data_IF_521097901608
#
_entry.id   IF_521097901608
#
_cell.length_a   1.000
_cell.length_b   1.000
_cell.length_c   1.000
_cell.angle_alpha   90.00
_cell.angle_beta   90.00
_cell.angle_gamma   90.00
#
_symmetry.space_group_name_H-M   'P 1'
#
loop_
_entity.id
_entity.type
_entity.pdbx_description
1 polymer ?
#
# COMPACT_ATOMS: atom_id res chain seq x y z
N UNK A 1 13.50 -20.30 9.69
CA UNK A 1 12.34 -19.52 9.82
C UNK A 1 13.00 -17.73 10.06
N UNK A 2 11.79 -17.21 9.39
CA UNK A 2 11.65 -15.70 9.44
C UNK A 2 11.17 -15.21 10.66
N UNK A 3 11.78 -14.07 11.45
CA UNK A 3 11.41 -13.64 12.85
C UNK A 3 10.68 -12.57 12.20
N UNK A 4 9.50 -12.37 12.94
CA UNK A 4 8.20 -11.36 12.89
C UNK A 4 9.19 -10.02 12.97
N UNK A 5 10.23 -10.22 14.03
CA UNK A 5 10.90 -8.92 14.30
C UNK A 5 11.70 -8.63 13.74
N UNK A 6 11.53 -7.47 13.21
CA UNK A 6 12.45 -6.43 12.22
C UNK A 6 13.24 -5.33 13.16
N UNK A 7 14.24 -4.61 12.87
CA UNK A 7 15.18 -3.44 12.98
C UNK A 7 15.02 -2.44 11.83
N UNK A 8 14.96 -1.24 12.23
CA UNK A 8 15.32 0.00 11.12
C UNK A 8 16.59 -0.65 10.62
N UNK A 9 17.61 -0.85 11.69
CA UNK A 9 19.31 -1.27 11.43
C UNK A 9 19.43 -2.39 12.25
N UNK A 10 19.79 -3.41 11.05
CA UNK A 10 20.13 -4.50 11.63
C UNK A 10 21.75 -5.21 11.70
N UNK A 11 21.99 -4.77 12.42
CA UNK A 11 23.68 -4.62 12.84
C UNK A 11 24.23 -5.62 13.36
N UNK A 12 23.09 -6.84 13.51
CA UNK A 12 23.78 -8.46 14.55
C UNK A 12 23.19 -9.24 13.27
N UNK A 13 24.76 -10.32 13.11
CA UNK A 13 25.51 -10.86 11.60
C UNK A 13 24.94 -12.23 11.48
N UNK A 14 23.99 -12.56 12.42
CA UNK A 14 23.82 -13.70 13.13
C UNK A 14 22.53 -13.90 12.90
N UNK A 15 21.55 -12.40 12.45
CA UNK A 15 20.10 -12.22 11.91
C UNK A 15 19.99 -11.43 10.41
N UNK A 16 21.22 -10.47 10.15
CA UNK A 16 21.26 -9.77 8.63
C UNK A 16 20.46 -10.41 7.53
N UNK A 17 20.10 -11.96 7.69
CA UNK A 17 19.28 -12.44 6.29
C UNK A 17 17.91 -13.31 6.40
N UNK A 18 17.47 -13.25 7.95
CA UNK A 18 16.90 -13.92 8.74
C UNK A 18 15.27 -12.98 9.23
N UNK A 19 15.82 -11.78 9.71
CA UNK A 19 14.79 -10.62 9.82
C UNK A 19 13.78 -10.53 8.70
N UNK A 20 12.64 -10.41 9.40
CA UNK A 20 11.67 -9.83 8.21
C UNK A 20 11.13 -11.18 7.62
N UNK A 21 9.98 -10.66 6.36
CA UNK A 21 9.87 -11.06 5.50
C UNK A 21 9.96 -10.76 4.16
N UNK A 22 10.21 -11.86 3.28
CA UNK A 22 10.69 -11.85 2.08
C UNK A 22 9.73 -11.78 1.26
N UNK A 23 9.07 -10.60 0.74
CA UNK A 23 8.04 -10.66 -0.44
C UNK A 23 7.77 -10.83 -1.02
N UNK A 24 7.54 -12.13 -1.98
CA UNK A 24 7.40 -12.98 -3.41
C UNK A 24 6.35 -12.30 -4.33
N UNK A 25 5.72 -11.22 -4.63
CA UNK A 25 4.91 -10.65 -5.28
C UNK A 25 5.35 -10.44 -6.48
N UNK A 26 6.17 -9.49 -6.74
CA UNK A 26 7.33 -9.56 -7.89
C UNK A 26 7.88 -10.54 -8.14
N UNK A 27 8.30 -11.46 -8.45
CA UNK A 27 9.78 -12.76 -8.37
C UNK A 27 10.16 -12.55 -9.46
N UNK A 28 11.61 -12.52 -9.39
CA UNK A 28 12.66 -12.40 -10.10
C UNK A 28 12.40 -13.35 -11.48
N UNK A 29 12.46 -12.64 -12.49
CA UNK A 29 12.54 -13.50 -13.92
C UNK A 29 13.65 -14.36 -14.06
N UNK A 30 13.77 -15.38 -13.24
CA UNK A 30 14.61 -16.75 -13.08
C UNK A 30 15.22 -17.29 -14.47
N UNK A 31 14.64 -17.35 -15.56
CA UNK A 31 14.85 -17.45 -16.81
C UNK A 31 15.19 -16.55 -17.47
N UNK A 32 15.79 -15.21 -17.63
CA UNK A 32 15.88 -14.46 -17.82
C UNK A 32 17.24 -13.75 -17.28
N UNK A 33 17.38 -13.97 -15.87
CA UNK A 33 18.39 -13.70 -15.08
C UNK A 33 19.64 -13.77 -15.59
N UNK A 34 20.40 -12.09 -15.72
CA UNK A 34 21.84 -11.92 -15.71
C UNK A 34 22.13 -11.92 -17.01
N UNK A 35 21.00 -11.87 -17.89
CA UNK A 35 20.95 -12.12 -19.53
C UNK A 35 20.58 -10.59 -19.93
N UNK A 36 20.14 -9.19 -19.15
CA UNK A 36 19.44 -8.27 -19.39
C UNK A 36 18.14 -8.25 -20.04
N UNK A 37 17.63 -9.20 -20.25
CA UNK A 37 16.70 -9.02 -21.16
C UNK A 37 15.48 -9.72 -19.95
N UNK A 38 15.05 -9.17 -19.02
CA UNK A 38 14.02 -9.51 -17.85
C UNK A 38 12.75 -8.91 -17.96
N UNK A 39 11.83 -9.70 -18.17
CA UNK A 39 10.63 -9.22 -19.12
C UNK A 39 9.58 -9.35 -17.98
N UNK A 40 9.71 -8.67 -16.90
CA UNK A 40 8.67 -8.31 -15.66
C UNK A 40 8.05 -7.34 -15.59
N UNK A 41 6.39 -7.75 -15.91
CA UNK A 41 5.47 -6.20 -16.26
C UNK A 41 4.98 -5.92 -14.81
N UNK A 42 5.23 -4.39 -14.60
CA UNK A 42 4.90 -3.52 -13.15
C UNK A 42 3.27 -3.09 -13.78
N UNK A 43 2.92 -3.46 -12.58
CA UNK A 43 1.41 -3.06 -12.97
C UNK A 43 0.86 -2.19 -11.98
N UNK A 44 0.80 -0.98 -12.94
CA UNK A 44 0.65 0.37 -11.80
C UNK A 44 -1.19 0.87 -11.74
N UNK A 45 -1.89 -0.29 -12.40
CA UNK A 45 -3.01 0.15 -12.50
C UNK A 45 -4.24 -1.31 -12.43
N UNK A 46 -4.88 -1.76 -11.58
CA UNK A 46 -5.64 -3.03 -12.25
C UNK A 46 -6.89 -2.96 -11.15
N UNK A 47 -7.89 -4.41 -11.81
CA UNK A 47 -9.28 -3.93 -11.40
C UNK A 47 -9.57 -3.63 -9.74
N UNK A 48 -9.19 -4.39 -9.37
CA UNK A 48 -9.16 -4.83 -7.91
C UNK A 48 -9.01 -3.35 -7.26
N UNK A 49 -8.14 -2.65 -7.44
CA UNK A 49 -7.70 -0.95 -7.21
C UNK A 49 -9.39 -0.12 -7.37
N UNK A 50 -9.39 -0.91 -8.25
CA UNK A 50 -10.84 0.06 -8.74
C UNK A 50 -11.77 -0.55 -7.89
N UNK A 51 -11.89 -1.53 -7.89
CA UNK A 51 -12.72 -2.28 -6.89
C UNK A 51 -13.44 -1.30 -5.32
N UNK A 52 -12.11 -1.66 -4.66
CA UNK A 52 -11.67 -1.66 -3.34
C UNK A 52 -11.85 0.09 -3.45
N UNK A 53 -11.49 1.10 -4.42
CA UNK A 53 -12.20 2.18 -4.16
C UNK A 53 -13.50 2.63 -4.78
N UNK A 54 -14.17 2.34 -5.25
CA UNK A 54 -15.78 1.69 -5.12
C UNK A 54 -16.36 1.56 -3.86
N UNK A 55 -15.57 0.81 -3.54
CA UNK A 55 -16.17 -0.12 -2.06
C UNK A 55 -15.96 1.18 -0.55
N UNK A 56 -14.61 1.64 -0.87
CA UNK A 56 -14.29 2.69 -0.08
C UNK A 56 -15.39 3.94 -0.13
N UNK A 57 -15.49 4.61 -1.47
CA UNK A 57 -16.14 5.73 -1.59
C UNK A 57 -17.56 5.46 -1.09
N UNK A 58 -18.37 4.22 -1.70
CA UNK A 58 -19.62 3.76 -1.24
C UNK A 58 -19.91 3.54 0.31
N UNK A 59 -18.60 3.53 1.33
CA UNK A 59 -18.43 3.59 2.80
C UNK A 59 -18.31 4.80 3.54
N UNK A 60 -18.13 5.50 2.45
CA UNK A 60 -17.81 7.01 2.62
C UNK A 60 -19.06 7.69 2.46
N UNK A 61 -20.10 7.21 2.64
CA UNK A 61 -21.59 7.50 1.75
C UNK A 61 -22.17 8.25 0.15
N UNK A 62 -20.93 7.52 -0.81
CA UNK A 62 -21.11 8.20 -2.18
C UNK A 62 -22.46 7.10 -2.24
N UNK A 63 -23.26 7.14 -3.22
CA UNK A 63 -24.09 6.30 -4.10
C UNK A 63 -23.36 5.18 -4.52
N UNK A 64 -24.30 3.83 -4.20
CA UNK A 64 -23.87 2.49 -4.86
C UNK A 64 -24.40 2.96 -6.44
N UNK A 65 -23.37 2.69 -7.31
CA UNK A 65 -24.14 2.01 -8.86
C UNK A 65 -24.08 0.57 -9.32
N UNK A 66 -25.02 0.25 -9.57
CA UNK A 66 -25.43 -1.39 -10.38
C UNK A 66 -24.08 -1.77 -11.84
N UNK A 67 -23.68 -1.01 -12.30
CA UNK A 67 -22.83 -1.22 -13.12
C UNK A 67 -21.63 -2.34 -12.74
N UNK A 68 -21.63 -3.05 -13.86
CA UNK A 68 -20.44 -4.75 -13.69
C UNK A 68 -20.95 -5.64 -12.78
N UNK A 69 -20.28 -6.81 -12.72
CA UNK A 69 -20.72 -7.97 -12.45
C UNK A 69 -19.83 -8.04 -11.03
N UNK A 70 -19.52 -7.58 -10.37
CA UNK A 70 -19.04 -7.34 -8.96
C UNK A 70 -19.49 -6.72 -7.53
N UNK A 71 -21.11 -6.48 -8.09
CA UNK A 71 -21.83 -6.40 -6.92
C UNK A 71 -22.19 -4.44 -6.82
N UNK A 72 -22.98 -4.09 -6.12
CA UNK A 72 -23.31 -2.80 -5.78
C UNK A 72 -22.90 -2.36 -3.98
N UNK A 73 -22.39 -3.72 -3.18
CA UNK A 73 -22.24 -2.97 -1.78
C UNK A 73 -20.62 -3.41 -1.66
N UNK A 74 -20.09 -2.39 -0.21
CA UNK A 74 -18.66 -2.77 0.10
C UNK A 74 -18.20 -4.09 0.43
N UNK A 75 -19.55 -5.09 0.71
CA UNK A 75 -19.01 -6.42 0.96
C UNK A 75 -18.63 -7.18 -0.14
N UNK A 76 -19.60 -7.19 -0.96
CA UNK A 76 -20.03 -7.69 -2.45
C UNK A 76 -18.53 -7.51 -3.00
N UNK A 77 -17.56 -6.28 -3.35
CA UNK A 77 -16.72 -5.71 -4.14
C UNK A 77 -15.41 -6.08 -3.90
N UNK A 78 -15.32 -6.14 -2.11
CA UNK A 78 -13.90 -6.79 -1.25
C UNK A 78 -14.20 -8.16 -1.37
N UNK A 79 -15.60 -9.13 -1.31
CA UNK A 79 -15.42 -10.71 -1.14
C UNK A 79 -14.87 -10.93 -2.85
N UNK A 80 -15.39 -10.32 -3.97
CA UNK A 80 -15.00 -10.43 -5.10
C UNK A 80 -13.79 -10.71 -5.79
N UNK A 81 -12.94 -9.75 -4.53
CA UNK A 81 -11.62 -9.90 -4.71
C UNK A 81 -10.75 -11.16 -3.98
N UNK A 82 -11.25 -11.12 -2.71
CA UNK A 82 -10.51 -12.20 -1.84
C UNK A 82 -10.76 -13.59 -2.18
N UNK A 83 -11.95 -13.96 -2.85
CA UNK A 83 -12.36 -15.36 -3.24
C UNK A 83 -12.07 -15.91 -4.32
N UNK A 84 -11.32 -14.76 -5.41
CA UNK A 84 -10.85 -15.10 -6.67
C UNK A 84 -10.04 -16.06 -6.13
N UNK A 85 -10.02 -17.15 -7.66
CA UNK A 85 -9.53 -18.08 -7.59
C UNK A 85 -7.74 -18.07 -7.49
N UNK A 86 -7.51 -16.43 -7.79
CA UNK A 86 -6.10 -16.42 -7.76
C UNK A 86 -5.53 -16.20 -6.05
N UNK A 87 -6.52 -15.84 -5.25
CA UNK A 87 -6.34 -15.52 -4.10
C UNK A 87 -6.77 -16.57 -2.91
N UNK A 88 -7.74 -17.32 -3.18
CA UNK A 88 -8.23 -17.67 -2.41
C UNK A 88 -8.42 -17.70 -0.56
N UNK A 89 -8.54 -16.08 -0.49
CA UNK A 89 -9.03 -16.00 0.74
C UNK A 89 -10.01 -15.68 1.32
N UNK A 90 -10.63 -16.29 2.32
CA UNK A 90 -12.25 -16.50 3.23
C UNK A 90 -12.70 -15.07 3.45
N UNK A 91 -14.28 -15.20 2.32
CA UNK A 91 -15.12 -14.08 2.33
C UNK A 91 -15.03 -13.26 4.23
N UNK A 92 -15.59 -12.59 4.20
CA UNK A 92 -15.67 -11.63 5.06
C UNK A 92 -17.09 -11.48 5.34
N UNK A 93 -17.70 -11.42 6.30
CA UNK A 93 -18.84 -11.61 6.71
C UNK A 93 -19.51 -9.80 6.81
N UNK A 94 -18.71 -8.74 7.14
CA UNK A 94 -19.00 -7.37 7.15
C UNK A 94 -17.98 -6.56 6.65
N UNK A 95 -17.92 -4.99 5.93
CA UNK A 95 -16.67 -4.59 5.47
C UNK A 95 -16.86 -3.31 6.07
N UNK A 96 -16.10 -2.78 7.03
CA UNK A 96 -16.09 -1.01 7.48
C UNK A 96 -14.79 -0.40 6.95
N UNK A 97 -14.65 0.56 7.06
CA UNK A 97 -13.34 1.51 6.89
C UNK A 97 -12.37 1.09 6.61
N UNK A 98 -12.57 0.44 8.52
CA UNK A 98 -11.05 -0.45 8.83
C UNK A 98 -10.62 -1.69 8.33
N UNK A 99 -11.76 -2.63 7.94
CA UNK A 99 -11.24 -3.71 7.33
C UNK A 99 -10.87 -3.58 5.72
N UNK A 100 -11.55 -2.65 5.24
CA UNK A 100 -11.10 -2.00 4.10
C UNK A 100 -9.68 -1.70 3.78
N UNK A 101 -9.56 -0.79 4.59
CA UNK A 101 -8.08 -0.26 5.00
C UNK A 101 -7.20 -1.34 5.05
N UNK A 102 -7.43 -2.35 5.53
CA UNK A 102 -6.82 -3.31 5.94
C UNK A 102 -6.34 -4.49 4.40
N UNK A 103 -7.84 -4.01 3.87
CA UNK A 103 -7.76 -5.44 3.00
C UNK A 103 -6.82 -4.46 1.43
N UNK A 104 -6.98 -3.00 1.44
CA UNK A 104 -6.31 -2.84 0.45
C UNK A 104 -4.25 -2.54 0.58
N UNK A 105 -4.14 -3.07 1.70
CA UNK A 105 -2.85 -3.36 2.44
C UNK A 105 -2.47 -4.55 2.31
N UNK A 106 -3.25 -5.45 2.52
CA UNK A 106 -3.06 -6.94 1.71
C UNK A 106 -3.19 -7.11 0.10
N UNK A 107 -4.10 -6.65 -0.53
CA UNK A 107 -4.33 -6.69 -1.89
C UNK A 107 -3.22 -6.07 -2.88
N UNK A 108 -2.77 -5.11 -2.30
CA UNK A 108 -1.88 -3.76 -2.90
C UNK A 108 -0.19 -3.38 -2.51
N UNK A 109 -0.10 -4.20 -1.64
CA UNK A 109 1.57 -4.36 -1.15
C UNK A 109 2.46 -4.50 -1.80
N UNK A 110 3.67 -3.41 -1.92
CA UNK A 110 4.44 -3.34 -3.18
C UNK A 110 4.08 -2.98 -4.61
N UNK A 111 2.97 -2.33 -4.64
CA UNK A 111 2.29 -1.57 -5.63
C UNK A 111 2.07 -0.43 -5.81
N UNK A 112 3.03 0.61 -4.69
CA UNK A 112 2.92 2.03 -4.63
C UNK A 112 1.83 2.75 -3.91
N UNK A 113 0.67 1.50 -3.42
CA UNK A 113 -0.67 2.70 -3.25
C UNK A 113 -0.05 3.25 -1.28
N UNK A 114 0.60 2.56 -0.56
CA UNK A 114 0.25 2.30 0.67
C UNK A 114 0.29 3.55 1.87
N UNK A 115 1.59 4.65 1.07
CA UNK A 115 1.56 5.86 1.50
C UNK A 115 0.38 7.03 1.41
N UNK A 116 -0.45 6.69 0.58
CA UNK A 116 -1.79 7.44 -0.08
C UNK A 116 -2.74 7.17 0.78
N UNK A 117 -2.90 5.59 0.78
CA UNK A 117 -3.85 5.02 1.11
C UNK A 117 -4.03 5.37 3.00
N UNK A 118 -2.81 5.37 3.94
CA UNK A 118 -2.31 6.09 5.22
C UNK A 118 -2.52 7.35 5.38
N UNK A 119 -2.70 7.91 3.99
CA UNK A 119 -2.82 9.87 4.36
C UNK A 119 -4.54 9.68 4.48
N UNK A 120 -5.15 9.31 3.45
CA UNK A 120 -6.74 8.95 2.98
C UNK A 120 -7.60 8.65 4.05
N UNK A 121 -6.43 7.30 5.14
CA UNK A 121 -7.25 6.99 6.21
C UNK A 121 -6.76 7.70 7.47
N UNK A 122 -5.89 8.59 7.76
CA UNK A 122 -5.63 9.03 8.24
C UNK A 122 -4.49 8.33 9.62
N UNK A 123 -3.73 7.72 9.02
CA UNK A 123 -2.67 6.24 9.92
C UNK A 123 -1.94 6.95 9.64
N UNK A 124 -1.47 7.12 8.16
CA UNK A 124 0.51 7.96 7.98
C UNK A 124 0.85 8.69 9.37
N UNK A 125 0.87 8.89 9.83
CA UNK A 125 1.55 10.05 10.86
C UNK A 125 1.48 9.17 12.49
N UNK A 126 0.72 7.67 12.48
CA UNK A 126 0.72 6.65 13.70
C UNK A 126 1.56 6.32 13.85
N UNK A 127 2.14 5.69 15.09
CA UNK A 127 3.35 4.98 15.21
C UNK A 127 3.31 3.70 14.84
N UNK A 128 4.43 3.38 14.43
CA UNK A 128 4.41 2.15 13.64
C UNK A 128 5.81 1.22 14.62
N UNK A 129 5.84 -0.18 14.14
CA UNK A 129 6.78 -0.87 15.16
C UNK A 129 8.20 -0.15 15.59
N UNK A 130 8.71 0.33 14.03
CA UNK A 130 10.00 0.70 14.16
C UNK A 130 9.73 1.93 14.88
N UNK A 131 8.90 3.05 14.91
CA UNK A 131 8.80 4.46 15.13
C UNK A 131 7.85 4.30 15.87
N UNK A 132 7.52 3.86 17.61
CA UNK A 132 6.81 4.13 18.55
C UNK A 132 5.95 4.90 18.72
N UNK A 133 6.25 6.71 18.02
CA UNK A 133 5.51 7.62 18.31
C UNK A 133 4.77 8.31 16.95
N UNK A 134 4.24 9.28 17.37
CA UNK A 134 3.34 9.94 16.01
C UNK A 134 4.48 10.83 15.30
N UNK A 135 4.12 11.18 14.13
CA UNK A 135 4.91 12.14 13.29
C UNK A 135 4.24 12.94 13.15
N UNK A 136 5.27 14.42 12.28
CA UNK A 136 5.14 15.36 12.74
C UNK A 136 3.89 15.75 11.27
N UNK A 137 2.89 16.46 11.68
CA UNK A 137 2.39 16.87 10.45
C UNK A 137 2.42 17.18 9.20
N UNK A 138 3.92 17.71 9.10
CA UNK A 138 4.81 18.29 8.22
C UNK A 138 5.07 17.28 7.19
N UNK A 139 5.32 16.11 7.70
CA UNK A 139 5.48 14.86 7.08
C UNK A 139 4.63 14.12 5.87
N UNK A 140 2.97 14.44 5.95
CA UNK A 140 2.20 14.17 4.96
C UNK A 140 2.55 15.00 3.37
N UNK A 141 2.98 16.24 3.15
CA UNK A 141 3.83 16.40 2.18
C UNK A 141 5.38 16.73 2.15
N UNK A 142 5.82 15.95 0.48
CA UNK A 142 7.47 16.31 0.72
C UNK A 142 7.82 17.31 1.06
N UNK A 143 8.97 17.82 1.05
CA UNK A 143 10.00 18.92 0.99
C UNK A 143 10.04 19.33 -0.53
N UNK A 144 10.02 20.29 -0.79
CA UNK A 144 10.23 21.05 -2.21
C UNK A 144 11.99 21.05 -1.95
N UNK A 145 12.88 20.58 -2.84
CA UNK A 145 13.97 20.06 -3.09
C UNK A 145 15.26 21.76 -2.50
N UNK A 146 15.71 21.69 -1.68
CA UNK A 146 16.53 22.97 -1.44
C UNK A 146 17.55 23.63 -2.47
N UNK A 147 17.90 22.79 -3.20
CA UNK A 147 18.33 23.54 -4.64
C UNK A 147 17.20 23.48 -5.26
N UNK A 148 16.30 23.39 -6.18
CA UNK A 148 15.23 23.98 -6.67
C UNK A 148 14.81 24.90 -5.77
N UNK A 149 14.79 25.68 -4.21
CA UNK A 149 14.22 26.91 -3.77
C UNK A 149 15.37 27.92 -4.38
N UNK A 150 16.65 27.20 -4.41
CA UNK A 150 17.94 27.75 -4.18
C UNK A 150 17.92 28.62 -5.80
N UNK A 151 17.24 28.18 -6.86
CA UNK A 151 16.97 28.72 -7.85
C UNK A 151 16.33 28.81 -8.66
N UNK A 152 14.83 29.13 -8.01
CA UNK A 152 13.50 29.12 -8.37
C UNK A 152 12.95 30.15 -7.28
N UNK A 153 13.22 31.72 -7.22
CA UNK A 153 12.57 32.53 -6.49
C UNK A 153 10.78 32.16 -5.90
N UNK A 154 10.27 31.68 -7.08
CA UNK A 154 8.93 31.67 -7.20
C UNK A 154 8.03 30.32 -6.45
N UNK A 155 9.56 29.32 -6.19
CA UNK A 155 9.31 28.24 -5.00
C UNK A 155 9.49 28.76 -3.91
N UNK A 156 7.84 28.87 -2.78
CA UNK A 156 7.88 28.83 -1.49
C UNK A 156 7.77 27.51 -0.89
N UNK A 157 8.79 26.68 0.34
CA UNK A 157 9.01 25.69 0.95
C UNK A 157 7.03 25.40 1.53
N UNK A 158 7.00 23.87 1.28
CA UNK A 158 6.00 23.31 2.00
C UNK A 158 5.89 23.65 3.47
N UNK A 159 4.73 23.99 4.59
CA UNK A 159 4.73 24.05 5.48
C UNK A 159 5.68 23.83 7.03
N UNK A 160 6.62 24.00 7.36
CA UNK A 160 7.01 23.05 8.54
C UNK A 160 8.40 22.45 8.24
N UNK A 161 9.14 22.81 6.94
CA UNK A 161 10.30 22.66 6.40
C UNK A 161 11.20 23.79 6.22
#
# INVERSE_FOLDING_TARGET
>A
AFTREVHIIETNAQTLERTGIRPMKYPPDFTNNGAGTIDNDMVHLRLPDVLLMKAEAILRGGTATTAGVYGNTPLALVNSIRTDASRKAGALTSVDLSALYDERGRELYLELWRRQDMIRFGKYLGPIQEGPTSSDPKYLIFPIPNQQIAVNTNLVQNPGY
#
